data_IF_587358020215
#
_entry.id   IF_587358020215
#
_cell.length_a   1.000
_cell.length_b   1.000
_cell.length_c   1.000
_cell.angle_alpha   90.00
_cell.angle_beta   90.00
_cell.angle_gamma   90.00
#
_symmetry.space_group_name_H-M   'P 1'
#
loop_
_entity.id
_entity.type
_entity.pdbx_description
1 polymer ?
#
# COMPACT_ATOMS: atom_id res chain seq x y z
N UNK A 1 -7.51 -19.80 19.53
CA UNK A 1 -7.82 -19.82 17.95
C UNK A 1 -8.11 -18.35 16.32
N UNK A 2 -6.89 -17.45 16.48
CA UNK A 2 -7.53 -17.01 15.30
C UNK A 2 -7.15 -17.49 13.89
N UNK A 3 -8.10 -17.33 13.03
CA UNK A 3 -8.04 -18.05 11.89
C UNK A 3 -6.92 -16.87 11.51
N UNK A 4 -5.93 -17.24 10.21
CA UNK A 4 -5.36 -15.49 9.63
C UNK A 4 -6.44 -15.25 9.05
N UNK A 5 -6.49 -14.30 8.75
CA UNK A 5 -7.20 -13.04 8.27
C UNK A 5 -7.14 -13.22 6.74
N UNK A 6 -8.10 -13.76 5.87
CA UNK A 6 -8.27 -13.96 4.49
C UNK A 6 -6.97 -12.22 4.15
N UNK A 7 -6.05 -12.81 3.72
CA UNK A 7 -5.58 -11.39 3.38
C UNK A 7 -6.15 -10.19 3.01
N UNK A 8 -5.78 -9.27 3.44
CA UNK A 8 -6.00 -7.52 3.03
C UNK A 8 -4.98 -7.19 2.69
N UNK A 9 -4.27 -6.63 1.67
CA UNK A 9 -3.18 -6.02 1.43
C UNK A 9 -3.08 -4.55 1.88
N UNK A 10 -2.55 -4.17 2.74
CA UNK A 10 -3.31 -2.60 3.14
C UNK A 10 -1.95 -1.21 2.26
N UNK A 11 -2.94 -0.32 1.70
CA UNK A 11 -2.03 0.63 0.78
C UNK A 11 -2.53 2.26 1.35
N UNK A 12 -1.69 2.90 2.00
CA UNK A 12 -2.44 4.48 1.97
C UNK A 12 -2.29 5.33 0.27
N UNK A 13 -3.67 5.94 -0.16
CA UNK A 13 -3.24 6.83 -1.05
C UNK A 13 -3.55 8.05 -0.81
N UNK A 14 -2.97 9.07 -0.83
CA UNK A 14 -2.77 10.64 -0.68
C UNK A 14 -3.63 10.95 -2.20
N UNK A 15 -4.23 11.87 -1.63
CA UNK A 15 -5.27 13.01 -2.84
C UNK A 15 -4.14 13.44 -3.88
N UNK A 16 -3.03 14.73 -3.28
CA UNK A 16 -2.13 15.38 -3.22
C UNK A 16 -1.08 14.87 -4.54
N UNK A 17 -0.38 13.21 -4.28
CA UNK A 17 0.70 12.69 -4.35
C UNK A 17 0.44 12.57 -6.34
N UNK A 18 1.15 12.96 -6.67
CA UNK A 18 1.72 12.89 -8.08
C UNK A 18 2.51 11.18 -7.99
N UNK A 19 1.19 10.68 -8.40
CA UNK A 19 1.51 8.89 -7.73
C UNK A 19 2.10 7.84 -9.14
N UNK A 20 3.02 8.80 -9.68
CA UNK A 20 4.43 8.26 -10.23
C UNK A 20 5.34 7.81 -8.56
N UNK A 21 4.74 6.60 -8.34
CA UNK A 21 6.02 5.71 -7.49
C UNK A 21 7.00 5.42 -7.67
N UNK A 22 7.82 5.85 -6.90
CA UNK A 22 9.38 5.85 -6.96
C UNK A 22 10.00 4.59 -7.71
N UNK A 23 9.41 3.52 -8.27
CA UNK A 23 9.18 2.56 -9.00
C UNK A 23 9.56 2.88 -10.53
N UNK A 24 10.86 2.70 -11.65
CA UNK A 24 10.69 3.04 -12.77
C UNK A 24 9.26 2.44 -13.31
N UNK A 25 8.84 4.02 -14.08
CA UNK A 25 7.61 4.01 -14.66
C UNK A 25 7.36 2.99 -15.73
N UNK A 26 8.88 3.20 -16.52
CA UNK A 26 8.83 2.76 -17.82
C UNK A 26 8.98 1.46 -17.95
N UNK A 27 8.96 0.69 -16.89
CA UNK A 27 9.41 -0.36 -16.22
C UNK A 27 7.98 -0.99 -15.76
N UNK A 28 7.51 -0.43 -14.57
CA UNK A 28 6.52 -0.76 -14.17
C UNK A 28 5.54 0.24 -13.97
N UNK A 29 4.54 0.32 -15.11
CA UNK A 29 3.68 1.60 -15.16
C UNK A 29 2.67 1.30 -13.88
N UNK A 30 2.56 2.22 -12.94
CA UNK A 30 1.46 2.05 -11.80
C UNK A 30 1.91 1.31 -10.84
N UNK A 31 3.58 0.76 -10.57
CA UNK A 31 3.54 0.19 -9.62
C UNK A 31 3.30 1.03 -8.25
N UNK A 32 3.07 0.38 -7.27
CA UNK A 32 2.25 0.49 -5.65
C UNK A 32 2.82 -0.60 -4.77
N UNK A 33 3.65 -0.35 -3.45
CA UNK A 33 4.20 -0.61 -2.70
C UNK A 33 2.53 -1.02 -1.59
N UNK A 34 2.44 -2.02 -0.98
CA UNK A 34 1.27 -2.73 -0.29
C UNK A 34 1.99 -3.32 0.92
N UNK A 35 1.57 -2.98 2.03
CA UNK A 35 2.15 -3.66 3.16
C UNK A 35 1.10 -4.85 3.33
N UNK A 36 1.59 -6.23 3.60
CA UNK A 36 1.76 -7.81 4.01
C UNK A 36 1.20 -7.67 5.14
N UNK A 37 0.01 -8.38 5.80
CA UNK A 37 -0.75 -8.17 7.18
C UNK A 37 -0.38 -8.46 8.00
N UNK A 38 0.95 -9.36 7.53
CA UNK A 38 2.08 -9.96 8.85
C UNK A 38 3.01 -9.07 8.97
N UNK A 39 2.83 -7.55 8.78
CA UNK A 39 3.60 -6.15 8.75
C UNK A 39 3.19 -5.65 10.11
N UNK A 40 2.48 -6.46 11.02
CA UNK A 40 1.75 -5.63 12.56
C UNK A 40 2.88 -4.51 12.89
N UNK A 41 4.07 -4.49 13.43
CA UNK A 41 4.66 -3.12 13.85
C UNK A 41 5.19 -2.38 13.16
N UNK A 42 4.73 -2.09 11.49
CA UNK A 42 4.49 -1.09 10.81
C UNK A 42 2.73 -0.58 10.91
N UNK A 43 2.14 -1.40 10.80
CA UNK A 43 0.64 -1.28 10.77
C UNK A 43 0.04 -0.63 11.79
N UNK A 44 0.73 -0.84 12.92
CA UNK A 44 0.75 -0.36 14.49
C UNK A 44 1.16 1.20 14.69
N UNK A 45 2.21 1.79 13.80
CA UNK A 45 2.97 2.69 13.63
C UNK A 45 1.68 3.81 13.03
N UNK A 46 1.58 3.30 11.78
CA UNK A 46 0.60 4.24 11.00
C UNK A 46 -0.29 5.58 11.63
N UNK A 47 -1.02 4.83 12.56
CA UNK A 47 -1.92 6.73 13.24
C UNK A 47 -1.25 7.68 13.71
N UNK A 48 0.33 7.68 14.63
CA UNK A 48 1.38 7.98 14.39
C UNK A 48 1.45 9.31 13.11
N UNK A 49 1.49 8.53 11.84
CA UNK A 49 1.91 9.03 11.19
C UNK A 49 0.50 10.17 10.16
N UNK A 50 -0.39 9.05 10.07
CA UNK A 50 -1.54 9.55 10.28
C UNK A 50 -1.88 11.04 10.31
N UNK A 51 -1.55 11.11 12.32
CA UNK A 51 -2.10 12.40 12.87
C UNK A 51 -0.94 13.93 12.59
N UNK A 52 0.03 13.23 11.87
CA UNK A 52 0.90 14.23 10.74
C UNK A 52 0.16 14.95 9.97
N UNK A 53 0.22 13.57 8.93
CA UNK A 53 -0.31 14.09 7.93
C UNK A 53 -1.90 15.07 7.46
N UNK A 54 -2.43 14.25 8.33
CA UNK A 54 -3.59 15.09 8.81
C UNK A 54 -3.42 16.71 9.35
N UNK A 55 -2.89 17.08 10.44
CA UNK A 55 -2.32 18.57 10.90
C UNK A 55 -1.42 19.33 9.14
N UNK A 56 -1.40 18.37 8.34
CA UNK A 56 -0.89 19.17 6.88
C UNK A 56 -2.56 19.08 5.98
N UNK A 57 -3.29 19.11 6.43
CA UNK A 57 -4.64 18.39 5.35
C UNK A 57 -4.37 17.57 4.54
N UNK A 58 -3.37 16.75 4.17
CA UNK A 58 -2.89 16.02 3.33
C UNK A 58 -4.21 14.49 3.56
N UNK A 59 -5.23 14.73 2.21
CA UNK A 59 -6.00 14.11 2.71
C UNK A 59 -5.73 12.17 2.23
N UNK A 60 -5.48 11.42 3.31
CA UNK A 60 -4.78 10.02 2.89
C UNK A 60 -6.35 9.03 3.44
N UNK A 61 -6.23 8.05 2.85
CA UNK A 61 -7.41 7.09 2.69
C UNK A 61 -6.58 5.50 2.80
N UNK A 62 -6.92 4.83 3.11
CA UNK A 62 -6.77 3.60 3.83
C UNK A 62 -7.55 2.48 2.92
N UNK A 63 -6.90 1.70 1.87
CA UNK A 63 -6.96 0.99 0.90
C UNK A 63 -6.75 -0.60 1.00
N UNK A 64 -7.68 -1.36 1.15
CA UNK A 64 -7.49 -2.71 1.53
C UNK A 64 -8.32 -3.74 -0.43
N UNK A 65 -6.67 -4.78 -0.76
CA UNK A 65 -7.22 -5.76 -1.66
C UNK A 65 -6.49 -6.80 -1.58
N UNK A 66 -7.45 -7.91 -1.85
CA UNK A 66 -6.98 -9.25 -1.48
C UNK A 66 -5.82 -9.53 -2.29
N UNK A 67 -6.18 -9.10 -3.42
CA UNK A 67 -5.21 -9.36 -5.07
C UNK A 67 -4.98 -7.52 -5.21
N UNK A 68 -3.84 -7.17 -5.01
CA UNK A 68 -3.37 -6.17 -5.78
C UNK A 68 -3.06 -5.76 -6.91
N UNK A 69 -2.52 -7.20 -7.40
CA UNK A 69 -2.04 -7.17 -9.03
C UNK A 69 -0.83 -7.98 -8.74
N UNK A 70 0.04 -7.81 -10.25
CA UNK A 70 0.98 -8.64 -10.37
C UNK A 70 2.40 -8.20 -9.36
N UNK A 71 2.53 -8.83 -8.60
CA UNK A 71 3.90 -8.78 -7.46
C UNK A 71 5.33 -8.57 -8.76
N UNK A 72 5.70 -7.84 -7.96
CA UNK A 72 7.55 -7.24 -8.81
C UNK A 72 8.28 -7.21 -7.78
N UNK A 73 7.72 -7.25 -6.73
CA UNK A 73 8.79 -7.04 -5.78
C UNK A 73 8.21 -7.67 -4.15
N UNK A 74 8.88 -8.09 -3.54
CA UNK A 74 8.61 -9.02 -2.10
C UNK A 74 9.80 -9.34 -1.31
N UNK A 75 9.68 -8.13 0.15
CA UNK A 75 10.12 -8.60 1.08
C UNK A 75 9.52 -9.25 2.27
N UNK A 76 9.69 -8.96 3.61
CA UNK A 76 9.11 -9.58 4.76
C UNK A 76 7.94 -8.85 5.29
N UNK A 77 7.83 -7.56 4.91
CA UNK A 77 6.63 -6.56 5.22
C UNK A 77 6.15 -6.19 4.35
N UNK A 78 6.36 -6.24 3.01
CA UNK A 78 6.04 -5.18 1.55
C UNK A 78 5.54 -5.99 0.39
N UNK A 79 4.70 -5.97 -0.55
CA UNK A 79 5.25 -6.35 -1.96
C UNK A 79 4.72 -5.02 -2.82
N UNK A 80 5.38 -5.12 -3.68
CA UNK A 80 5.16 -3.96 -5.22
C UNK A 80 4.67 -4.90 -5.90
N UNK A 81 3.09 -4.02 -6.21
CA UNK A 81 2.74 -4.82 -7.44
C UNK A 81 2.33 -3.90 -8.72
N UNK A 82 2.23 -4.52 -9.52
CA UNK A 82 1.82 -3.38 -10.95
C UNK A 82 0.12 -4.08 -11.11
N UNK A 83 -1.24 -2.70 -10.89
CA UNK A 83 -2.30 -3.06 -10.69
C UNK A 83 -2.62 -3.93 -12.31
N UNK A 84 -3.41 -4.52 -12.16
CA UNK A 84 -4.34 -5.31 -13.57
C UNK A 84 -4.78 -4.28 -14.47
N UNK A 85 -4.26 -4.08 -15.37
CA UNK A 85 -5.26 -3.22 -16.81
C UNK A 85 -6.66 -3.12 -15.75
N UNK A 86 -7.67 -2.21 -16.03
CA UNK A 86 -8.83 -2.32 -15.70
C UNK A 86 -9.44 -2.02 -17.52
N UNK A 87 -9.53 -2.94 -17.82
CA UNK A 87 -10.32 -3.58 -19.26
C UNK A 87 -11.51 -2.52 -19.37
#
# INVERSE_FOLDING_TARGET
MNAPAPFPYVRWQSTHADERGHFDQAVNPGAAAWFKPSATHLLERNPGYLDILAAHEVPCHQVHSPDPGRVVYEDEVQVVVVPYQSS
#
